data_IF_713246631503
#
_entry.id   IF_713246631503
#
_cell.length_a   1.000
_cell.length_b   1.000
_cell.length_c   1.000
_cell.angle_alpha   90.00
_cell.angle_beta   90.00
_cell.angle_gamma   90.00
#
_symmetry.space_group_name_H-M   'P 1'
#
loop_
_entity.id
_entity.type
_entity.pdbx_description
1 polymer ?
#
# COMPACT_ATOMS: atom_id res chain seq x y z
N UNK A 1 39.28 71.85 1.79
CA UNK A 1 39.33 71.35 0.64
C UNK A 1 39.74 69.69 0.72
N UNK A 2 39.76 69.10 0.58
CA UNK A 2 39.45 67.42 0.31
C UNK A 2 40.73 67.16 -0.50
N UNK A 3 41.17 66.18 0.37
CA UNK A 3 42.83 65.46 -0.87
C UNK A 3 42.05 64.99 -2.24
N UNK A 4 43.06 64.58 -2.77
CA UNK A 4 42.77 64.04 -4.35
C UNK A 4 42.80 62.29 -3.94
N UNK A 5 41.67 61.59 -4.33
CA UNK A 5 41.92 60.18 -3.94
C UNK A 5 42.49 59.71 -5.45
N UNK A 6 43.39 59.21 -5.10
CA UNK A 6 44.04 58.32 -6.44
C UNK A 6 43.54 57.01 -6.97
N UNK A 7 42.92 57.12 -7.75
CA UNK A 7 42.36 55.76 -8.32
C UNK A 7 43.13 54.65 -8.57
N UNK A 8 42.64 53.55 -7.68
CA UNK A 8 43.62 51.99 -7.81
C UNK A 8 42.96 51.17 -9.20
N UNK A 9 43.43 52.01 -10.27
CA UNK A 9 43.68 50.86 -11.89
C UNK A 9 43.23 48.82 -10.93
N UNK A 10 42.20 49.14 -11.32
CA UNK A 10 42.35 47.58 -11.17
C UNK A 10 42.74 46.45 -12.06
N UNK A 11 43.89 46.70 -12.42
CA UNK A 11 44.72 45.41 -13.15
C UNK A 11 43.49 44.19 -13.73
N UNK A 12 43.09 44.39 -14.66
CA UNK A 12 42.35 43.00 -15.04
C UNK A 12 43.53 41.88 -14.77
N UNK A 13 42.86 40.70 -14.25
CA UNK A 13 43.56 39.51 -13.87
C UNK A 13 43.92 38.83 -14.76
N UNK A 14 44.50 39.48 -15.79
CA UNK A 14 44.87 38.43 -16.59
C UNK A 14 45.21 37.35 -16.95
N UNK A 15 45.88 36.99 -15.81
CA UNK A 15 46.42 35.42 -15.24
C UNK A 15 45.39 34.83 -15.47
N UNK A 16 44.60 34.97 -14.55
CA UNK A 16 43.17 34.02 -14.23
C UNK A 16 42.64 33.77 -15.65
N UNK A 17 42.49 34.53 -16.27
CA UNK A 17 41.87 34.67 -18.10
C UNK A 17 42.81 33.72 -18.90
N UNK A 18 43.88 33.72 -18.73
CA UNK A 18 45.31 32.68 -18.90
C UNK A 18 45.23 31.20 -19.03
N UNK A 19 45.11 31.47 -17.66
CA UNK A 19 45.13 30.25 -17.01
C UNK A 19 43.57 28.92 -16.90
N UNK A 20 42.64 29.52 -17.46
CA UNK A 20 41.13 29.27 -17.44
C UNK A 20 41.33 28.81 -18.94
N UNK A 21 42.09 29.54 -20.18
CA UNK A 21 42.67 29.04 -21.13
C UNK A 21 42.90 28.09 -21.40
N UNK A 22 44.45 28.07 -20.71
CA UNK A 22 45.45 27.02 -20.99
C UNK A 22 44.73 25.63 -20.03
N UNK A 23 44.26 25.88 -19.36
CA UNK A 23 42.90 24.51 -18.65
C UNK A 23 42.16 23.97 -19.80
N UNK A 24 41.29 25.37 -20.56
CA UNK A 24 40.60 24.51 -21.26
C UNK A 24 41.23 24.14 -22.93
N UNK A 25 42.16 24.72 -23.13
CA UNK A 25 43.20 24.06 -24.42
C UNK A 25 43.74 22.75 -24.16
N UNK A 26 44.36 22.34 -22.71
CA UNK A 26 44.76 21.25 -22.40
C UNK A 26 43.58 20.21 -22.48
N UNK A 27 42.23 20.46 -21.67
CA UNK A 27 41.38 19.87 -21.43
C UNK A 27 40.99 19.35 -23.21
N UNK A 28 40.91 20.53 -24.02
CA UNK A 28 41.06 19.79 -25.52
C UNK A 28 41.72 19.14 -26.01
N UNK A 29 43.12 19.45 -26.15
CA UNK A 29 44.30 18.39 -26.38
C UNK A 29 44.51 17.28 -25.80
N UNK A 30 43.77 16.85 -24.22
CA UNK A 30 43.63 15.55 -23.83
C UNK A 30 42.73 14.66 -24.67
N UNK A 31 40.92 15.24 -25.02
CA UNK A 31 40.41 14.83 -25.49
C UNK A 31 40.58 14.45 -27.45
N UNK A 32 41.54 15.24 -27.35
CA UNK A 32 41.56 15.31 -29.43
C UNK A 32 42.77 13.82 -29.25
N UNK A 33 43.75 14.23 -28.49
CA UNK A 33 44.32 12.58 -28.01
C UNK A 33 43.67 11.56 -27.94
N UNK A 34 42.08 11.79 -27.41
CA UNK A 34 41.87 10.26 -27.01
C UNK A 34 40.46 10.46 -27.41
N UNK A 35 40.31 10.86 -28.64
CA UNK A 35 38.71 10.92 -29.46
C UNK A 35 38.03 9.84 -29.14
N UNK A 36 38.41 8.84 -30.07
CA UNK A 36 37.56 7.72 -30.12
C UNK A 36 37.22 7.19 -28.62
N UNK A 37 38.07 7.16 -27.97
CA UNK A 37 37.70 6.50 -26.15
C UNK A 37 36.61 7.23 -25.20
N UNK A 38 37.02 9.07 -25.91
CA UNK A 38 35.67 9.34 -25.40
C UNK A 38 34.74 9.46 -25.83
N UNK A 39 34.40 9.51 -27.30
CA UNK A 39 33.60 8.76 -28.40
C UNK A 39 32.84 7.86 -27.75
N UNK A 40 33.20 6.82 -27.64
CA UNK A 40 32.59 5.19 -27.14
C UNK A 40 32.00 5.43 -26.27
N UNK A 41 32.94 6.35 -25.09
CA UNK A 41 32.67 6.48 -23.33
C UNK A 41 30.87 7.69 -23.73
N UNK A 42 30.81 8.54 -24.32
CA UNK A 42 29.58 9.40 -24.87
C UNK A 42 28.65 8.81 -25.44
N UNK A 43 28.92 7.34 -26.19
CA UNK A 43 28.09 7.48 -26.71
C UNK A 43 27.17 5.62 -25.93
N UNK A 44 28.14 5.37 -25.15
CA UNK A 44 27.80 4.38 -23.63
C UNK A 44 26.80 5.15 -23.11
N UNK A 45 27.28 6.35 -22.54
CA UNK A 45 26.49 7.60 -21.52
C UNK A 45 25.42 7.81 -22.28
N UNK A 46 24.96 7.98 -23.84
CA UNK A 46 23.98 8.48 -23.74
C UNK A 46 22.52 7.37 -24.17
N UNK A 47 23.31 6.23 -24.64
CA UNK A 47 22.56 4.65 -24.70
C UNK A 47 21.81 4.59 -23.38
N UNK A 48 22.81 4.56 -22.01
CA UNK A 48 22.49 4.39 -20.70
C UNK A 48 21.16 5.34 -20.74
N UNK A 49 21.50 6.96 -21.01
CA UNK A 49 20.16 7.44 -21.41
C UNK A 49 19.08 7.21 -21.37
N UNK A 50 19.50 6.85 -22.83
CA UNK A 50 18.16 6.49 -23.76
C UNK A 50 17.35 4.96 -22.97
N UNK A 51 18.24 4.22 -22.46
CA UNK A 51 17.30 2.95 -21.81
C UNK A 51 16.62 4.05 -20.49
N UNK A 52 17.42 4.70 -19.53
CA UNK A 52 16.56 5.07 -19.02
C UNK A 52 15.34 5.77 -19.05
N UNK A 53 15.15 6.67 -19.80
CA UNK A 53 14.03 7.45 -20.42
C UNK A 53 12.93 6.47 -20.81
N UNK A 54 13.88 5.10 -21.85
CA UNK A 54 12.47 4.02 -22.26
C UNK A 54 11.60 3.48 -20.82
N UNK A 55 12.40 3.06 -19.55
CA UNK A 55 12.10 2.74 -18.44
C UNK A 55 11.87 3.51 -17.68
N UNK A 56 11.85 4.91 -17.71
CA UNK A 56 11.07 5.95 -16.98
C UNK A 56 9.52 6.43 -17.87
N UNK A 57 9.52 6.43 -19.15
CA UNK A 57 8.12 6.18 -20.04
C UNK A 57 7.89 4.90 -19.86
N UNK A 58 8.18 4.15 -19.77
CA UNK A 58 7.25 3.05 -19.30
C UNK A 58 6.46 2.67 -18.27
N UNK A 59 7.72 3.03 -17.19
CA UNK A 59 6.97 2.98 -15.43
C UNK A 59 5.67 4.35 -15.81
N UNK A 60 5.80 5.16 -15.81
CA UNK A 60 5.19 6.53 -16.10
C UNK A 60 3.76 5.99 -16.96
N UNK A 61 3.34 5.38 -17.79
CA UNK A 61 2.53 5.38 -19.02
C UNK A 61 2.27 3.85 -18.27
N UNK A 62 2.64 3.23 -17.57
CA UNK A 62 1.44 1.98 -17.06
C UNK A 62 1.74 2.18 -15.67
N UNK A 63 2.31 3.20 -15.15
CA UNK A 63 1.35 3.74 -13.95
C UNK A 63 0.24 4.52 -14.09
N UNK A 64 -0.33 5.53 -14.96
CA UNK A 64 -1.46 6.13 -15.43
C UNK A 64 -2.51 5.03 -15.99
N UNK A 65 -2.28 3.92 -16.63
CA UNK A 65 -3.43 2.73 -16.75
C UNK A 65 -3.68 2.25 -15.80
N UNK A 66 -2.37 1.45 -15.11
CA UNK A 66 -3.10 1.13 -13.61
C UNK A 66 -3.86 1.78 -12.87
N UNK A 67 -3.70 2.76 -12.47
CA UNK A 67 -3.99 3.93 -11.53
C UNK A 67 -5.87 4.14 -12.33
N UNK A 68 -6.28 4.43 -13.86
CA UNK A 68 -7.40 4.71 -14.54
C UNK A 68 -7.56 3.68 -14.16
N UNK A 69 -7.72 2.28 -14.27
CA UNK A 69 -8.26 0.78 -13.83
C UNK A 69 -8.54 0.76 -11.91
N UNK A 70 -7.74 1.07 -11.48
CA UNK A 70 -7.82 1.10 -10.13
C UNK A 70 -8.87 2.00 -9.65
N UNK A 71 -9.31 3.24 -10.46
CA UNK A 71 -10.05 4.52 -10.11
C UNK A 71 -11.55 3.86 -10.48
N UNK A 72 -11.66 3.13 -12.13
CA UNK A 72 -12.88 2.68 -12.59
C UNK A 72 -13.60 1.41 -11.72
N UNK A 73 -12.55 0.25 -10.80
CA UNK A 73 -12.70 -0.46 -10.44
C UNK A 73 -13.06 -0.26 -8.59
N UNK A 74 -12.66 0.40 -8.37
CA UNK A 74 -13.33 1.11 -7.20
C UNK A 74 -14.50 2.11 -7.37
N UNK A 75 -14.97 2.83 -8.50
CA UNK A 75 -16.24 3.26 -8.87
C UNK A 75 -17.24 1.94 -8.83
N UNK A 76 -16.79 0.94 -9.89
CA UNK A 76 -17.54 0.15 -9.41
C UNK A 76 -17.73 -0.69 -8.51
N UNK A 77 -16.56 -0.83 -7.55
CA UNK A 77 -16.50 -2.19 -6.45
C UNK A 77 -17.82 -1.30 -5.49
N UNK A 78 -17.89 0.36 -5.41
CA UNK A 78 -18.68 0.84 -4.47
C UNK A 78 -19.89 1.38 -4.87
N UNK A 79 -20.09 1.06 -6.43
CA UNK A 79 -21.62 1.48 -7.19
C UNK A 79 -21.53 3.28 -7.08
N UNK A 80 -20.57 3.96 -7.22
CA UNK A 80 -19.96 5.62 -7.98
C UNK A 80 -20.24 5.90 -8.80
N UNK A 81 -21.23 6.75 -9.06
CA UNK A 81 -21.61 7.29 -10.17
C UNK A 81 -22.50 6.65 -11.59
N UNK A 82 -22.83 5.45 -10.82
CA UNK A 82 -23.62 4.71 -12.28
C UNK A 82 -24.74 4.83 -12.37
N UNK A 83 -25.22 5.25 -13.51
CA UNK A 83 -26.63 5.52 -13.47
C UNK A 83 -27.65 4.77 -14.10
N UNK A 84 -27.18 2.97 -14.47
CA UNK A 84 -27.98 1.96 -14.08
C UNK A 84 -28.14 1.22 -13.12
N UNK A 85 -29.18 0.75 -12.47
CA UNK A 85 -28.93 0.05 -11.42
C UNK A 85 -28.20 -1.66 -12.00
N UNK A 86 -27.38 -2.11 -11.07
CA UNK A 86 -26.42 -3.48 -11.53
C UNK A 86 -27.05 -3.86 -10.25
N UNK A 87 -27.48 -5.18 -10.59
CA UNK A 87 -27.14 -6.60 -9.48
C UNK A 87 -25.89 -6.43 -8.58
N UNK A 88 -26.04 -6.75 -7.36
CA UNK A 88 -24.57 -7.10 -6.64
C UNK A 88 -23.20 -7.82 -6.94
N UNK A 89 -24.26 -8.85 -7.53
CA UNK A 89 -23.30 -10.02 -8.06
C UNK A 89 -22.24 -9.59 -9.64
N UNK A 90 -23.35 -8.89 -10.70
CA UNK A 90 -22.62 -8.37 -11.39
C UNK A 90 -21.46 -7.31 -11.03
N UNK A 91 -21.94 -6.24 -10.14
CA UNK A 91 -21.06 -4.98 -9.56
C UNK A 91 -19.43 -5.58 -9.12
N UNK A 92 -19.32 -7.01 -8.11
CA UNK A 92 -18.68 -7.27 -7.80
C UNK A 92 -17.61 -8.26 -8.50
N UNK A 93 -18.35 -8.58 -9.58
CA UNK A 93 -17.93 -9.45 -10.96
C UNK A 93 -17.17 -8.69 -11.81
N UNK A 94 -17.58 -7.74 -12.27
CA UNK A 94 -16.87 -6.23 -13.08
C UNK A 94 -15.92 -5.59 -12.08
N UNK A 95 -16.31 -5.42 -10.95
CA UNK A 95 -14.86 -4.96 -10.00
C UNK A 95 -14.12 -6.08 -10.07
N UNK A 96 -14.08 -7.30 -9.80
CA UNK A 96 -13.08 -7.69 -9.63
C UNK A 96 -12.30 -8.12 -11.36
N UNK A 97 -13.14 -7.88 -12.16
CA UNK A 97 -12.05 -7.97 -13.71
C UNK A 97 -11.76 -6.95 -13.45
N UNK A 98 -12.22 -5.45 -12.97
CA UNK A 98 -11.30 -4.38 -13.17
C UNK A 98 -9.50 -4.74 -12.29
N UNK A 99 -10.26 -4.65 -11.21
CA UNK A 99 -9.08 -5.20 -10.24
C UNK A 99 -8.22 -6.60 -10.59
N UNK A 100 -8.17 -7.15 -11.33
CA UNK A 100 -7.41 -8.20 -12.00
C UNK A 100 -6.50 -7.62 -13.18
N UNK A 101 -7.09 -6.64 -13.86
CA UNK A 101 -6.29 -6.04 -14.86
C UNK A 101 -5.31 -4.62 -14.80
N UNK A 102 -5.81 -4.20 -13.36
CA UNK A 102 -5.19 -2.99 -12.74
C UNK A 102 -3.41 -4.02 -12.04
N UNK A 103 -4.19 -5.14 -11.50
CA UNK A 103 -2.93 -5.68 -10.88
C UNK A 103 -2.02 -6.48 -11.96
N UNK A 104 -2.58 -7.12 -12.96
CA UNK A 104 -1.75 -7.29 -13.75
C UNK A 104 -0.75 -6.07 -14.70
N UNK A 105 -1.26 -5.22 -14.30
CA UNK A 105 -0.71 -3.60 -15.20
C UNK A 105 -0.01 -3.61 -14.17
N UNK A 106 0.34 -3.01 -13.09
CA UNK A 106 1.01 -2.38 -11.74
C UNK A 106 0.56 -3.42 -10.74
N UNK A 107 1.54 -4.33 -10.18
CA UNK A 107 1.21 -4.74 -8.67
C UNK A 107 1.21 -4.01 -7.28
N UNK A 108 0.30 -4.04 -6.74
CA UNK A 108 -0.42 -3.34 -5.40
C UNK A 108 -1.08 -4.06 -4.49
N UNK A 109 -0.33 -4.07 -3.37
CA UNK A 109 -0.63 -4.68 -2.44
C UNK A 109 -2.19 -3.97 -1.71
N UNK A 110 -2.64 -3.03 -2.11
CA UNK A 110 -4.15 -2.19 -1.88
C UNK A 110 -5.36 -2.62 -3.07
N UNK A 111 -4.46 -2.88 -4.46
CA UNK A 111 -5.51 -3.52 -5.48
C UNK A 111 -5.94 -5.18 -5.09
N UNK A 112 -4.64 -5.76 -4.34
CA UNK A 112 -5.11 -7.16 -4.18
C UNK A 112 -5.75 -7.64 -3.10
N UNK A 113 -5.81 -6.96 -2.29
CA UNK A 113 -7.04 -6.81 -1.08
C UNK A 113 -8.08 -6.77 -2.16
N UNK A 114 -8.45 -5.71 -2.48
CA UNK A 114 -9.68 -5.62 -3.08
C UNK A 114 -10.20 -6.70 -4.19
N UNK A 115 -9.22 -7.55 -4.88
CA UNK A 115 -9.14 -8.52 -5.50
C UNK A 115 -9.67 -9.48 -4.60
N UNK A 116 -9.07 -9.89 -3.51
CA UNK A 116 -9.56 -10.98 -2.24
C UNK A 116 -11.08 -10.31 -1.69
N UNK A 117 -11.69 -8.84 -1.53
CA UNK A 117 -12.41 -8.50 -1.34
C UNK A 117 -13.65 -8.59 -2.33
N UNK A 118 -13.72 -8.67 -3.59
CA UNK A 118 -14.69 -9.03 -4.36
C UNK A 118 -14.93 -10.80 -4.78
N UNK A 119 -14.16 -10.98 -4.40
CA UNK A 119 -14.24 -12.72 -4.38
C UNK A 119 -15.11 -13.24 -2.95
N UNK A 120 -15.01 -12.55 -1.77
CA UNK A 120 -15.90 -12.73 -0.78
C UNK A 120 -16.66 -11.81 -0.51
N UNK A 121 -17.53 -10.84 -1.10
CA UNK A 121 -18.75 -10.39 -1.82
C UNK A 121 -19.25 -11.22 -2.74
N UNK A 122 -18.65 -11.95 -3.80
CA UNK A 122 -19.17 -12.90 -4.50
C UNK A 122 -19.21 -14.74 -3.76
N UNK A 123 -18.77 -14.58 -2.49
CA UNK A 123 -18.96 -15.45 -1.52
C UNK A 123 -17.94 -16.84 -2.13
N UNK A 124 -16.96 -16.56 -3.49
CA UNK A 124 -15.65 -17.58 -3.55
C UNK A 124 -14.72 -17.15 -2.47
N UNK A 125 -15.01 -17.77 -1.42
CA UNK A 125 -14.29 -18.20 -0.19
C UNK A 125 -12.85 -18.65 -0.29
N UNK A 126 -12.68 -19.21 -1.04
CA UNK A 126 -11.70 -20.40 -1.16
C UNK A 126 -11.05 -19.30 -2.00
N UNK A 127 -11.25 -18.52 -3.26
CA UNK A 127 -10.59 -17.61 -4.15
C UNK A 127 -10.29 -16.38 -2.92
N UNK A 128 -10.64 -16.09 -2.51
CA UNK A 128 -11.00 -15.02 -1.50
C UNK A 128 -9.50 -15.58 -0.60
N UNK A 129 -9.75 -17.07 0.33
CA UNK A 129 -8.68 -17.18 1.61
C UNK A 129 -7.47 -17.28 0.48
N UNK A 130 -7.09 -18.04 -0.56
CA UNK A 130 -6.03 -18.01 -1.33
C UNK A 130 -5.59 -16.92 -1.83
N UNK A 131 -6.16 -15.90 -2.49
CA UNK A 131 -5.78 -14.33 -2.59
C UNK A 131 -5.13 -13.69 -1.22
N UNK A 132 -5.30 -13.90 0.04
CA UNK A 132 -5.32 -13.12 1.10
C UNK A 132 -4.03 -13.82 1.51
N UNK A 133 -4.03 -15.40 1.51
CA UNK A 133 -2.86 -15.99 1.66
C UNK A 133 -1.47 -15.62 0.79
N UNK A 134 -1.92 -15.43 -0.71
CA UNK A 134 -0.61 -14.75 -1.28
C UNK A 134 -0.49 -13.35 -0.80
N UNK A 135 -1.10 -12.72 -0.53
CA UNK A 135 -0.97 -10.88 0.26
C UNK A 135 -0.30 -11.26 1.48
N UNK A 136 -0.73 -12.00 2.57
CA UNK A 136 -0.24 -12.23 3.72
C UNK A 136 1.51 -12.44 3.50
N UNK A 137 2.03 -13.28 2.61
CA UNK A 137 2.79 -13.87 2.56
C UNK A 137 3.73 -12.89 1.07
N UNK A 138 3.07 -11.98 0.00
CA UNK A 138 4.27 -11.00 -0.55
C UNK A 138 4.28 -9.88 0.28
N UNK A 139 3.55 -9.66 0.92
CA UNK A 139 3.37 -7.89 1.30
C UNK A 139 3.08 -7.83 3.37
N UNK A 140 4.47 -9.01 3.63
CA UNK A 140 4.36 -9.01 4.96
C UNK A 140 5.24 -7.88 5.61
N UNK A 141 5.72 -7.04 4.74
CA UNK A 141 6.20 -5.42 5.47
C UNK A 141 5.16 -4.68 5.44
N UNK A 142 3.95 -4.87 4.61
CA UNK A 142 2.99 -3.59 4.79
C UNK A 142 1.98 -3.71 5.86
N UNK A 143 2.66 -3.61 6.72
CA UNK A 143 2.19 -3.38 8.39
C UNK A 143 0.70 -2.62 8.43
N UNK A 144 0.46 -1.55 7.82
CA UNK A 144 -0.78 -1.18 7.73
C UNK A 144 -2.13 -1.81 7.12
N UNK A 145 -1.38 -2.84 6.44
CA UNK A 145 -2.36 -3.63 5.17
C UNK A 145 -3.04 -4.85 5.99
N UNK A 146 -2.02 -5.33 6.52
CA UNK A 146 -2.03 -6.79 6.79
C UNK A 146 -3.16 -7.07 7.45
N UNK A 147 -3.55 -6.20 8.53
CA UNK A 147 -4.85 -6.09 9.77
C UNK A 147 -6.07 -6.29 8.73
N UNK A 148 -6.53 -5.51 7.29
CA UNK A 148 -7.64 -5.54 6.65
C UNK A 148 -7.57 -7.39 5.99
N UNK A 149 -5.97 -7.90 5.95
CA UNK A 149 -6.24 -9.44 5.09
C UNK A 149 -6.27 -10.30 6.44
N UNK A 150 -6.16 -9.91 7.87
CA UNK A 150 -6.19 -10.80 8.84
C UNK A 150 -7.86 -10.86 9.07
N UNK A 151 -8.12 -9.80 9.32
CA UNK A 151 -9.63 -9.65 9.67
C UNK A 151 -10.88 -10.28 8.49
N UNK A 152 -10.34 -10.43 7.28
CA UNK A 152 -11.07 -11.39 6.47
C UNK A 152 -11.13 -12.61 6.09
N UNK A 153 -9.64 -12.92 6.56
CA UNK A 153 -9.19 -14.49 6.71
C UNK A 153 -9.85 -14.76 7.85
N UNK A 154 -9.86 -14.78 8.76
CA UNK A 154 -10.55 -14.59 10.26
C UNK A 154 -12.40 -15.19 10.14
N UNK A 155 -13.03 -13.89 8.95
CA UNK A 155 -14.13 -14.22 8.72
C UNK A 155 -14.53 -15.30 7.97
N UNK A 156 -13.90 -15.48 6.60
CA UNK A 156 -14.01 -16.50 6.05
C UNK A 156 -13.65 -18.16 6.72
N UNK A 157 -12.69 -17.90 7.37
CA UNK A 157 -12.40 -19.09 8.48
C UNK A 157 -13.53 -19.90 9.17
N UNK A 158 -14.37 -18.58 10.26
CA UNK A 158 -15.41 -18.38 10.43
C UNK A 158 -16.42 -19.28 10.00
N UNK A 159 -16.88 -18.69 8.72
CA UNK A 159 -17.84 -19.10 7.61
C UNK A 159 -17.49 -20.57 7.69
N UNK A 160 -16.67 -20.86 7.06
CA UNK A 160 -16.12 -22.69 7.08
C UNK A 160 -16.47 -23.53 8.38
N UNK A 161 -16.23 -22.38 9.33
CA UNK A 161 -16.50 -23.43 10.63
C UNK A 161 -14.97 -23.79 11.43
N UNK A 162 -14.29 -23.33 10.71
CA UNK A 162 -12.48 -23.72 10.67
C UNK A 162 -12.07 -22.24 12.10
N UNK A 163 -12.92 -22.62 13.19
CA UNK A 163 -12.80 -22.57 14.76
C UNK A 163 -11.23 -22.45 15.15
N UNK A 164 -10.45 -23.28 15.15
CA UNK A 164 -9.09 -23.50 15.58
C UNK A 164 -8.03 -22.06 14.60
N UNK A 165 -8.33 -22.29 13.17
CA UNK A 165 -7.65 -21.55 12.21
C UNK A 165 -7.71 -19.87 12.58
N UNK A 166 -9.37 -19.51 12.98
CA UNK A 166 -9.97 -18.26 13.28
C UNK A 166 -9.53 -18.14 14.52
N UNK A 167 -9.21 -18.35 15.72
CA UNK A 167 -8.62 -18.21 16.81
C UNK A 167 -6.77 -18.09 16.48
N UNK A 168 -6.76 -18.48 16.03
CA UNK A 168 -4.80 -18.24 15.48
C UNK A 168 -4.58 -16.67 14.51
N UNK A 169 -5.94 -16.77 13.78
CA UNK A 169 -6.01 -15.43 13.21
C UNK A 169 -6.33 -14.63 13.84
N UNK A 170 -7.39 -14.43 14.79
CA UNK A 170 -7.34 -13.26 15.83
C UNK A 170 -6.78 -13.00 16.55
N UNK A 171 -5.49 -13.65 16.98
CA UNK A 171 -4.68 -13.80 17.75
C UNK A 171 -3.86 -12.92 17.18
N UNK A 172 -3.37 -13.07 16.19
CA UNK A 172 -2.94 -12.15 15.29
C UNK A 172 -2.67 -10.92 15.02
N UNK A 173 -4.26 -10.56 14.72
CA UNK A 173 -4.67 -9.64 14.08
C UNK A 173 -5.01 -8.71 15.80
N UNK A 174 -5.54 -9.18 16.79
CA UNK A 174 -5.41 -8.48 18.36
C UNK A 174 -3.79 -8.19 18.56
N UNK A 175 -2.95 -8.76 18.47
CA UNK A 175 -1.60 -8.49 18.83
C UNK A 175 -1.59 -7.78 17.73
N UNK A 176 -1.64 -7.30 16.90
CA UNK A 176 -1.26 -5.77 15.77
C UNK A 176 -1.72 -4.81 16.19
N UNK A 177 -2.17 -4.65 17.46
CA UNK A 177 -2.57 -3.27 18.09
C UNK A 177 -3.43 -2.28 16.74
N UNK A 178 -3.88 -2.24 15.93
CA UNK A 178 -4.75 -1.75 14.84
C UNK A 178 -6.85 -1.57 15.27
N UNK A 179 -6.96 -1.01 14.38
CA UNK A 179 -8.50 -0.46 14.52
C UNK A 179 -9.45 -1.74 14.72
N UNK A 180 -9.00 -3.10 14.28
CA UNK A 180 -9.39 -4.07 14.03
C UNK A 180 -9.48 -5.09 15.32
N UNK A 181 -8.97 -4.50 16.66
CA UNK A 181 -8.82 -5.46 18.21
C UNK A 181 -10.20 -5.69 18.77
N UNK A 182 -11.25 -4.70 18.08
CA UNK A 182 -12.07 -5.26 19.02
C UNK A 182 -13.09 -6.30 18.57
N UNK A 183 -13.30 -6.36 16.79
CA UNK A 183 -13.49 -7.63 15.86
C UNK A 183 -12.74 -8.71 16.32
N UNK A 184 -11.41 -8.59 16.67
CA UNK A 184 -10.70 -9.85 17.07
C UNK A 184 -11.26 -10.18 18.58
N UNK A 185 -11.49 -9.27 19.52
CA UNK A 185 -11.88 -9.54 20.90
C UNK A 185 -13.69 -10.57 20.99
N UNK A 186 -14.32 -9.62 20.03
CA UNK A 186 -15.51 -10.13 19.82
C UNK A 186 -15.99 -11.62 19.12
N UNK A 187 -15.55 -11.85 18.06
CA UNK A 187 -15.35 -13.10 17.70
C UNK A 187 -14.80 -14.09 18.51
N UNK A 188 -13.27 -13.92 19.31
CA UNK A 188 -13.05 -14.82 20.08
C UNK A 188 -13.92 -14.93 21.07
N UNK A 189 -14.51 -14.07 22.14
CA UNK A 189 -15.22 -14.36 22.97
C UNK A 189 -16.74 -15.28 22.34
N UNK A 190 -17.09 -14.98 21.01
CA UNK A 190 -18.05 -15.80 20.76
C UNK A 190 -17.82 -17.03 20.45
N UNK A 191 -16.76 -17.96 19.89
CA UNK A 191 -15.93 -18.66 19.40
C UNK A 191 -15.84 -19.88 21.27
N UNK A 192 -15.14 -18.77 22.45
CA UNK A 192 -15.42 -19.09 23.67
C UNK A 192 -16.75 -19.83 23.83
N UNK A 193 -17.69 -18.83 23.69
CA UNK A 193 -18.96 -18.96 24.52
C UNK A 193 -19.60 -20.17 23.92
N UNK A 194 -19.53 -20.43 22.49
CA UNK A 194 -19.68 -21.42 21.79
C UNK A 194 -19.15 -22.96 22.18
N UNK A 195 -18.05 -22.96 22.64
CA UNK A 195 -16.96 -24.26 23.38
C UNK A 195 -17.40 -24.46 24.40
N UNK A 196 -18.44 -23.69 25.11
CA UNK A 196 -18.79 -23.74 26.55
C UNK A 196 -17.50 -23.11 27.73
N UNK A 197 -16.77 -22.12 26.95
CA UNK A 197 -15.59 -21.59 28.32
C UNK A 197 -16.48 -20.27 28.41
N UNK A 198 -17.58 -20.19 29.10
CA UNK A 198 -17.85 -19.27 29.39
C UNK A 198 -16.81 -18.20 30.31
N UNK A 199 -15.90 -18.65 31.20
CA UNK A 199 -15.16 -17.44 31.84
C UNK A 199 -13.98 -16.92 31.12
N UNK A 200 -13.67 -17.48 30.01
CA UNK A 200 -12.74 -17.51 29.37
C UNK A 200 -13.42 -16.15 28.04
N UNK A 201 -14.86 -16.18 27.96
CA UNK A 201 -15.54 -15.70 27.04
C UNK A 201 -15.55 -14.27 27.41
N UNK A 202 -16.07 -14.34 28.78
CA UNK A 202 -16.44 -13.20 30.08
C UNK A 202 -15.34 -12.41 29.52
N UNK A 203 -14.28 -12.95 30.06
CA UNK A 203 -12.91 -12.17 29.74
C UNK A 203 -12.46 -11.31 28.47
N UNK A 204 -12.84 -11.75 27.07
CA UNK A 204 -13.02 -11.01 26.15
C UNK A 204 -13.86 -10.07 26.06
N UNK A 205 -15.15 -10.31 26.44
CA UNK A 205 -16.02 -9.41 25.80
C UNK A 205 -16.09 -8.08 27.22
N UNK A 206 -15.29 -8.28 28.69
CA UNK A 206 -15.17 -7.44 29.84
C UNK A 206 -14.33 -6.54 28.86
N UNK A 207 -12.86 -6.65 28.38
CA UNK A 207 -12.18 -6.44 27.99
C UNK A 207 -12.55 -5.26 26.44
N UNK A 208 -13.37 -5.86 25.59
CA UNK A 208 -13.78 -5.49 24.58
C UNK A 208 -14.38 -4.28 25.19
N UNK A 209 -15.27 -4.25 26.34
CA UNK A 209 -16.43 -3.23 27.00
C UNK A 209 -15.51 -2.17 27.37
N UNK A 210 -14.56 -2.27 28.09
CA UNK A 210 -13.43 -1.64 29.26
C UNK A 210 -12.65 -0.58 27.84
N UNK A 211 -12.13 -1.72 27.01
CA UNK A 211 -11.05 -1.12 25.97
C UNK A 211 -11.59 -0.14 24.75
N UNK A 212 -12.82 -0.35 24.34
CA UNK A 212 -13.48 0.07 22.76
C UNK A 212 -14.68 0.19 23.46
N UNK A 213 -14.96 0.96 24.28
CA UNK A 213 -16.27 1.67 24.89
C UNK A 213 -16.99 2.07 23.79
N UNK A 214 -16.37 2.59 22.68
CA UNK A 214 -17.35 3.09 21.20
C UNK A 214 -17.56 2.29 19.92
N UNK A 215 -16.68 0.81 20.21
CA UNK A 215 -16.73 -0.15 18.98
C UNK A 215 -17.98 -0.31 19.08
N UNK A 216 -19.00 -0.86 17.42
CA UNK A 216 -20.05 -1.21 17.43
C UNK A 216 -20.44 -2.55 18.07
N UNK A 217 -19.47 -2.94 18.64
CA UNK A 217 -19.48 -4.59 19.27
C UNK A 217 -19.44 -4.41 20.65
N UNK A 218 -19.26 -3.53 21.60
CA UNK A 218 -19.62 -2.60 22.75
C UNK A 218 -20.38 -2.90 23.65
N UNK A 219 -21.95 -2.86 22.93
CA UNK A 219 -22.90 -3.19 23.34
C UNK A 219 -23.59 -4.69 23.57
N UNK A 220 -22.84 -5.37 22.30
CA UNK A 220 -22.86 -6.72 22.50
C UNK A 220 -22.39 -7.23 23.72
N UNK A 221 -21.03 -7.17 23.44
CA UNK A 221 -20.11 -7.57 25.09
C UNK A 221 -20.72 -7.35 26.46
N UNK A 222 -21.64 -6.00 26.27
CA UNK A 222 -21.52 -5.70 27.87
C UNK A 222 -23.44 -6.81 28.07
N UNK A 223 -24.63 -6.60 27.11
CA UNK A 223 -24.74 -7.80 27.81
C UNK A 223 -24.61 -9.03 27.78
N UNK A 224 -23.57 -9.38 26.68
CA UNK A 224 -22.73 -10.64 27.49
C UNK A 224 -22.62 -11.04 28.70
N UNK A 225 -21.99 -9.64 29.13
CA UNK A 225 -21.71 -10.36 30.45
C UNK A 225 -22.97 -9.85 31.31
N UNK A 226 -24.25 -9.81 31.13
CA UNK A 226 -24.90 -9.21 31.67
C UNK A 226 -25.27 -7.98 32.65
N UNK A 227 -24.36 -6.87 31.77
CA UNK A 227 -24.02 -5.66 32.75
C UNK A 227 -25.48 -4.97 31.23
N UNK A 228 -26.60 -4.93 32.44
CA UNK A 228 -28.12 -3.88 32.07
C UNK A 228 -27.46 -2.30 31.72
N UNK A 229 -27.82 -1.50 30.86
CA UNK A 229 -27.53 -0.10 30.86
C UNK A 229 -28.13 0.73 31.98
N UNK A 230 -27.36 0.98 32.88
CA UNK A 230 -28.35 1.80 34.06
C UNK A 230 -28.65 3.18 32.70
N UNK A 231 -29.94 3.61 32.33
CA UNK A 231 -30.01 4.21 31.69
C UNK A 231 -30.11 5.79 32.52
#
# INVERSE_FOLDING_TARGET
MPRPIKKKTRKKDIGSEIEIQDTLQDFRDKLQKKKKTVFVYSLIALSAVLVIAVILFYQYTTGQKAHQLETSAYNTYYNLYQKKSMSKQEQYQQALDLFQQAYSTRKSPRVLLYIASSYYELEKYDDALKTLNDFTNKYRTAKDLLPFAYQKIASIQLIKGDKEAALKTLDTLYKSGTIYQDYALIETGRILEKEGKKSEASAKYKELAEKFPGSPFAEEARVKLGEKKEG
#
